data_IF_874790644132
#
_entry.id   IF_874790644132
#
_cell.length_a   1.000
_cell.length_b   1.000
_cell.length_c   1.000
_cell.angle_alpha   90.00
_cell.angle_beta   90.00
_cell.angle_gamma   90.00
#
_symmetry.space_group_name_H-M   'P 1'
#
loop_
_entity.id
_entity.type
_entity.pdbx_description
1 polymer ?
#
# COMPACT_ATOMS: atom_id res chain seq x y z
N UNK A 1 -27.03 28.11 14.99
CA UNK A 1 -25.92 28.36 14.25
C UNK A 1 -24.38 27.57 14.96
N UNK A 2 -23.74 26.58 14.57
CA UNK A 2 -22.22 25.87 14.80
C UNK A 2 -21.71 27.18 13.61
N UNK A 3 -20.64 28.16 14.84
CA UNK A 3 -19.45 29.06 13.71
C UNK A 3 -19.07 28.11 13.01
N UNK A 4 -19.33 28.22 11.42
CA UNK A 4 -18.34 28.00 10.20
C UNK A 4 -17.08 27.92 10.50
N UNK A 5 -16.25 26.67 10.44
CA UNK A 5 -14.97 26.96 10.57
C UNK A 5 -14.03 27.48 9.62
N UNK A 6 -12.98 28.55 9.48
CA UNK A 6 -12.43 29.20 8.82
C UNK A 6 -11.75 27.79 7.80
N UNK A 7 -11.06 27.83 6.52
CA UNK A 7 -10.23 27.00 5.81
C UNK A 7 -9.14 26.71 6.56
N UNK A 8 -8.44 27.60 7.55
CA UNK A 8 -7.21 27.47 8.14
C UNK A 8 -7.59 26.69 9.49
N UNK A 9 -8.66 27.24 9.97
CA UNK A 9 -9.22 25.81 11.14
C UNK A 9 -9.44 24.96 11.11
N UNK A 10 -10.00 24.27 9.46
CA UNK A 10 -10.47 23.17 9.23
C UNK A 10 -9.45 22.19 8.80
N UNK A 11 -8.16 23.17 8.26
CA UNK A 11 -7.04 22.49 8.01
C UNK A 11 -6.13 22.11 9.04
N UNK A 12 -5.91 22.98 10.04
CA UNK A 12 -5.32 22.80 11.69
C UNK A 12 -5.77 21.34 12.26
N UNK A 13 -6.91 21.59 12.28
CA UNK A 13 -8.07 20.44 13.07
C UNK A 13 -7.57 19.33 12.52
N UNK A 14 -7.64 18.70 11.20
CA UNK A 14 -7.34 17.76 9.98
C UNK A 14 -6.03 17.74 10.23
N UNK A 15 -5.04 18.24 10.24
CA UNK A 15 -3.40 18.07 10.48
C UNK A 15 -3.01 17.11 12.13
N UNK A 16 -4.01 18.01 13.01
CA UNK A 16 -4.02 17.80 14.41
C UNK A 16 -4.05 15.85 14.90
N UNK A 17 -5.80 15.68 14.46
CA UNK A 17 -6.03 13.99 13.93
C UNK A 17 -5.73 13.42 13.26
N UNK A 18 -4.98 13.73 12.40
CA UNK A 18 -4.63 13.10 11.11
C UNK A 18 -3.28 12.41 11.80
N UNK A 19 -2.21 12.86 12.51
CA UNK A 19 -1.40 12.82 13.17
C UNK A 19 -1.55 11.28 14.25
N UNK A 20 -2.87 11.58 15.04
CA UNK A 20 -3.54 10.60 15.69
C UNK A 20 -3.84 9.58 14.99
N UNK A 21 -4.48 9.69 14.28
CA UNK A 21 -4.68 8.36 12.97
C UNK A 21 -3.43 8.07 12.30
N UNK A 22 -2.83 8.32 12.04
CA UNK A 22 -1.36 8.10 11.96
C UNK A 22 -0.91 6.96 12.68
N UNK A 23 -0.94 7.29 13.81
CA UNK A 23 -0.21 6.24 14.93
C UNK A 23 -1.17 5.11 14.90
N UNK A 24 -2.51 4.76 14.96
CA UNK A 24 -3.59 3.82 14.78
C UNK A 24 -2.93 2.99 13.57
N UNK A 25 -2.67 3.82 12.11
CA UNK A 25 -2.56 3.12 11.14
C UNK A 25 -1.34 1.95 11.18
N UNK A 26 -0.63 3.13 11.69
CA UNK A 26 1.07 2.17 11.60
C UNK A 26 0.83 0.61 12.21
N UNK A 27 0.60 0.89 13.79
CA UNK A 27 0.37 0.02 14.24
C UNK A 27 -0.78 -1.25 13.56
N UNK A 28 -1.44 -0.94 12.97
CA UNK A 28 -3.18 -2.12 12.22
C UNK A 28 -2.16 -2.77 11.31
N UNK A 29 -1.21 -1.44 10.56
CA UNK A 29 -0.79 -1.65 9.04
C UNK A 29 0.57 -2.99 9.58
N UNK A 30 1.03 -2.79 10.34
CA UNK A 30 1.64 -3.67 11.13
C UNK A 30 1.36 -5.55 11.96
N UNK A 31 -0.18 -5.24 12.09
CA UNK A 31 -0.51 -6.72 12.41
C UNK A 31 -1.21 -7.53 11.28
N UNK A 32 -1.10 -6.94 10.21
CA UNK A 32 -1.97 -7.60 8.76
C UNK A 32 -0.60 -7.91 8.09
N UNK A 33 0.76 -7.03 7.84
CA UNK A 33 1.38 -7.10 6.99
C UNK A 33 2.63 -8.01 7.32
N UNK A 34 2.47 -8.56 8.60
CA UNK A 34 3.41 -9.46 9.00
C UNK A 34 3.51 -10.47 10.02
N UNK A 35 2.41 -9.80 11.05
CA UNK A 35 1.91 -10.75 12.24
C UNK A 35 0.47 -11.88 11.83
N UNK A 36 -0.19 -11.29 10.81
CA UNK A 36 -1.50 -12.30 10.86
C UNK A 36 -0.71 -13.42 9.85
N UNK A 37 0.75 -13.23 9.04
CA UNK A 37 1.43 -14.67 8.33
C UNK A 37 1.81 -15.32 9.63
N UNK A 38 2.90 -14.64 10.25
CA UNK A 38 3.25 -15.18 11.32
C UNK A 38 2.61 -16.32 11.91
N UNK A 39 1.24 -15.73 12.34
CA UNK A 39 0.66 -16.41 13.54
C UNK A 39 0.44 -17.86 12.68
N UNK A 40 -0.29 -17.24 11.71
CA UNK A 40 -1.10 -18.31 10.47
C UNK A 40 0.11 -19.25 10.55
N UNK A 41 1.28 -19.32 10.43
CA UNK A 41 2.12 -20.11 9.66
C UNK A 41 2.74 -20.63 11.42
N UNK A 42 2.87 -19.87 13.07
CA UNK A 42 3.30 -20.77 13.31
C UNK A 42 2.45 -21.37 14.66
N UNK A 43 1.31 -20.43 14.91
CA UNK A 43 0.12 -21.21 15.89
C UNK A 43 -0.59 -21.63 15.22
N UNK A 44 -1.28 -21.85 14.13
CA UNK A 44 -2.23 -22.83 13.67
C UNK A 44 -1.55 -23.37 12.51
N UNK A 45 -0.25 -23.58 12.13
CA UNK A 45 0.47 -24.60 11.29
C UNK A 45 -0.20 -24.58 9.60
N UNK A 46 -0.42 -23.42 9.65
CA UNK A 46 -1.24 -22.90 8.07
C UNK A 46 -0.83 -23.74 6.77
N UNK A 47 -2.15 -24.25 6.06
CA UNK A 47 -1.59 -24.65 4.96
C UNK A 47 -1.46 -23.84 3.80
N UNK A 48 -0.74 -23.67 2.60
CA UNK A 48 -0.25 -22.59 1.54
C UNK A 48 -1.51 -22.10 1.23
N UNK A 49 -2.41 -23.32 0.86
CA UNK A 49 -4.07 -23.01 0.20
C UNK A 49 -4.81 -21.86 0.96
N UNK A 50 -4.10 -22.09 2.31
CA UNK A 50 -5.43 -21.01 3.09
C UNK A 50 -4.52 -19.80 3.38
N UNK A 51 -3.27 -19.15 3.87
CA UNK A 51 -2.21 -18.15 3.87
C UNK A 51 -2.40 -17.52 2.87
N UNK A 52 -2.18 -17.74 1.77
CA UNK A 52 -2.26 -16.83 0.32
C UNK A 52 -3.64 -15.84 0.48
N UNK A 53 -4.72 -15.88 1.37
CA UNK A 53 -5.76 -14.88 1.80
C UNK A 53 -5.77 -14.30 2.53
N UNK A 54 -4.18 -14.14 3.50
CA UNK A 54 -4.05 -13.09 4.49
C UNK A 54 -3.59 -12.04 3.39
N UNK A 55 -2.87 -11.88 2.48
CA UNK A 55 -1.97 -11.02 2.02
C UNK A 55 -3.13 -10.41 0.24
N UNK A 56 -4.11 -11.26 0.37
CA UNK A 56 -4.74 -11.51 -0.88
C UNK A 56 -6.00 -10.03 -0.38
N UNK A 57 -6.38 -9.90 1.15
CA UNK A 57 -7.57 -9.12 1.38
C UNK A 57 -7.51 -7.36 0.90
N UNK A 58 -5.99 -7.36 1.02
CA UNK A 58 -6.07 -5.74 0.59
C UNK A 58 -6.00 -5.50 -0.57
N UNK A 59 -5.80 -6.46 -1.69
CA UNK A 59 -6.13 -6.31 -3.08
C UNK A 59 -7.56 -6.74 -3.82
N UNK A 60 -8.40 -7.50 -2.54
CA UNK A 60 -9.47 -7.77 -3.15
C UNK A 60 -10.43 -6.13 -2.61
N UNK A 61 -9.95 -5.87 -1.74
CA UNK A 61 -10.83 -4.79 -1.16
C UNK A 61 -10.57 -3.08 -1.98
N UNK A 62 -8.95 -3.26 -2.86
CA UNK A 62 -8.98 -2.41 -3.89
C UNK A 62 -10.19 -3.01 -5.28
N UNK A 63 -10.25 -4.49 -6.02
CA UNK A 63 -11.35 -4.31 -6.75
C UNK A 63 -12.42 -3.79 -5.98
N UNK A 64 -12.85 -4.15 -5.51
CA UNK A 64 -14.46 -3.65 -4.82
C UNK A 64 -14.14 -1.65 -4.55
N UNK A 65 -13.57 -1.24 -4.35
CA UNK A 65 -13.40 -0.33 -3.82
C UNK A 65 -14.53 1.03 -5.05
N UNK A 66 -14.61 0.52 -5.94
CA UNK A 66 -15.52 1.19 -6.77
C UNK A 66 -17.15 1.02 -6.55
N UNK A 67 -17.06 -0.23 -6.06
CA UNK A 67 -18.67 -0.73 -5.13
C UNK A 67 -18.62 0.11 -4.01
N UNK A 68 -18.06 0.09 -3.21
CA UNK A 68 -17.73 0.92 -2.16
C UNK A 68 -18.20 2.33 -2.01
N UNK A 69 -17.27 2.87 -3.36
CA UNK A 69 -17.96 4.28 -3.71
C UNK A 69 -19.28 4.62 -3.77
N UNK A 70 -19.79 4.01 -4.62
CA UNK A 70 -21.52 3.74 -5.02
C UNK A 70 -22.05 3.61 -3.59
N UNK A 71 -21.85 2.95 -2.58
CA UNK A 71 -22.69 2.73 -1.74
C UNK A 71 -22.52 3.80 -0.79
N UNK A 72 -21.15 4.19 -0.38
CA UNK A 72 -21.28 5.50 0.25
C UNK A 72 -21.81 6.96 -0.36
N UNK A 73 -21.77 6.90 -1.60
CA UNK A 73 -22.68 8.12 -2.11
C UNK A 73 -23.90 8.22 -1.85
N UNK A 74 -24.68 6.99 -1.52
CA UNK A 74 -26.08 7.04 -1.30
C UNK A 74 -26.24 6.92 0.37
N UNK A 75 -25.49 6.80 1.01
CA UNK A 75 -25.42 7.31 2.67
C UNK A 75 -25.55 8.64 2.91
N UNK A 76 -25.32 9.47 2.08
CA UNK A 76 -24.80 11.15 2.49
C UNK A 76 -24.38 11.34 3.61
N UNK A 77 -23.65 10.98 4.13
CA UNK A 77 -22.84 11.17 5.12
C UNK A 77 -21.66 11.75 5.26
N UNK A 78 -21.00 12.31 6.41
CA UNK A 78 -20.14 13.18 5.96
C UNK A 78 -18.92 11.84 5.37
N UNK A 79 -17.66 12.78 4.94
CA UNK A 79 -16.51 11.56 4.41
C UNK A 79 -16.12 11.15 6.00
N UNK A 80 -15.79 11.57 6.70
CA UNK A 80 -14.60 11.25 7.78
C UNK A 80 -15.70 10.00 8.76
N UNK A 81 -17.23 10.34 9.08
CA UNK A 81 -18.15 9.18 9.92
C UNK A 81 -17.74 8.17 8.75
N UNK A 82 -17.98 8.22 7.64
CA UNK A 82 -17.73 6.77 7.06
C UNK A 82 -17.02 6.01 6.68
N UNK A 83 -15.67 6.77 6.46
CA UNK A 83 -14.16 6.38 7.20
C UNK A 83 -14.49 5.65 8.83
N UNK A 84 -14.80 6.12 9.54
CA UNK A 84 -14.63 5.96 11.13
C UNK A 84 -15.56 5.03 11.33
N UNK A 85 -16.51 4.55 10.42
CA UNK A 85 -17.84 3.22 10.64
C UNK A 85 -16.42 2.29 9.84
N UNK A 86 -16.07 2.56 9.13
CA UNK A 86 -15.03 1.42 8.32
C UNK A 86 -14.34 1.10 9.32
N UNK A 87 -13.62 1.80 10.14
CA UNK A 87 -12.50 1.19 11.24
C UNK A 87 -13.21 0.61 12.21
N UNK A 88 -14.09 1.30 12.74
CA UNK A 88 -15.15 0.08 13.68
C UNK A 88 -15.05 -0.67 13.21
N UNK A 89 -15.76 -0.97 12.06
CA UNK A 89 -15.78 -2.77 11.62
C UNK A 89 -14.47 -3.40 11.38
N UNK A 90 -13.46 -2.36 10.80
CA UNK A 90 -11.79 -3.25 11.15
C UNK A 90 -11.73 -3.60 12.47
N UNK A 91 -11.75 -2.60 13.32
CA UNK A 91 -11.62 -3.21 15.10
C UNK A 91 -12.20 -4.37 15.07
N UNK A 92 -14.02 -4.74 14.78
CA UNK A 92 -14.65 -5.25 15.58
C UNK A 92 -13.76 -6.75 14.77
N UNK A 93 -13.37 -6.71 12.73
CA UNK A 93 -13.38 -7.60 12.54
C UNK A 93 -11.67 -8.57 13.36
N UNK A 94 -10.96 -7.63 13.63
CA UNK A 94 -9.81 -8.00 14.20
C UNK A 94 -9.79 -8.15 15.50
N UNK A 95 -11.07 -8.17 16.24
CA UNK A 95 -11.70 -8.39 17.72
C UNK A 95 -11.93 -10.02 17.31
N UNK A 96 -12.88 -10.44 16.73
CA UNK A 96 -13.05 -11.06 16.80
C UNK A 96 -12.15 -12.29 15.89
N UNK A 97 -10.94 -12.18 15.10
CA UNK A 97 -9.77 -11.91 15.04
C UNK A 97 -9.35 -13.09 16.59
N UNK A 98 -9.01 -12.37 17.15
CA UNK A 98 -8.85 -12.80 18.37
C UNK A 98 -9.49 -13.78 19.36
N UNK A 99 -10.31 -13.72 18.81
CA UNK A 99 -11.79 -15.11 19.73
C UNK A 99 -11.66 -16.16 18.58
N UNK A 100 -10.68 -16.54 17.43
CA UNK A 100 -10.73 -17.29 16.47
C UNK A 100 -10.01 -18.55 16.82
N UNK A 101 -10.38 -19.92 16.68
CA UNK A 101 -10.39 -20.68 17.16
C UNK A 101 -9.74 -21.46 16.39
N UNK A 102 -10.24 -21.16 15.18
CA UNK A 102 -9.62 -21.88 13.86
C UNK A 102 -8.84 -21.17 12.82
N UNK A 103 -8.47 -21.41 11.84
CA UNK A 103 -7.53 -20.92 10.71
C UNK A 103 -8.37 -20.43 9.79
N UNK A 104 -9.39 -20.87 9.65
CA UNK A 104 -10.07 -20.36 8.64
C UNK A 104 -10.99 -19.03 9.40
N UNK A 105 -11.38 -19.29 10.56
CA UNK A 105 -12.32 -17.78 11.22
C UNK A 105 -11.11 -16.85 11.04
N UNK A 106 -10.21 -16.72 11.62
CA UNK A 106 -8.58 -16.73 11.61
C UNK A 106 -8.68 -15.47 10.20
N UNK A 107 -8.22 -16.08 9.08
CA UNK A 107 -7.64 -15.64 7.67
C UNK A 107 -9.19 -14.72 7.44
N UNK A 108 -10.63 -15.14 7.75
CA UNK A 108 -11.48 -14.55 6.99
C UNK A 108 -11.64 -13.08 7.64
N UNK A 109 -11.81 -12.75 9.28
CA UNK A 109 -11.56 -12.15 9.60
C UNK A 109 -10.74 -10.85 9.52
N UNK A 110 -9.20 -11.30 9.28
CA UNK A 110 -8.02 -10.48 8.41
C UNK A 110 -8.00 -9.95 7.26
N UNK A 111 -8.91 -10.85 6.50
CA UNK A 111 -9.34 -10.63 4.98
C UNK A 111 -10.22 -9.64 5.25
N UNK A 112 -11.43 -10.04 5.95
CA UNK A 112 -12.35 -9.15 6.26
C UNK A 112 -11.88 -7.60 6.53
N UNK A 113 -11.79 -7.66 7.50
CA UNK A 113 -10.53 -6.31 8.00
C UNK A 113 -9.42 -5.49 6.99
N UNK A 114 -9.15 -6.02 5.81
CA UNK A 114 -8.24 -5.62 4.85
C UNK A 114 -9.29 -4.90 3.80
N UNK A 115 -9.78 -5.71 3.57
CA UNK A 115 -11.06 -5.18 2.85
C UNK A 115 -11.93 -4.16 2.98
N UNK A 116 -12.31 -4.03 4.62
CA UNK A 116 -12.64 -3.21 5.15
C UNK A 116 -12.02 -1.45 5.13
N UNK A 117 -10.31 -2.01 5.30
CA UNK A 117 -9.38 -0.81 5.62
C UNK A 117 -9.24 -0.42 3.91
N UNK A 118 -9.35 -0.92 3.21
CA UNK A 118 -8.95 -0.80 1.79
C UNK A 118 -9.95 0.42 1.31
N UNK A 119 -11.36 0.44 1.63
CA UNK A 119 -12.46 1.24 0.98
C UNK A 119 -12.23 2.28 1.61
N UNK A 120 -11.56 2.94 2.71
CA UNK A 120 -11.14 4.09 3.73
C UNK A 120 -10.35 4.91 2.15
N UNK A 121 -9.39 4.29 1.79
CA UNK A 121 -8.29 5.15 0.94
C UNK A 121 -8.87 5.97 -0.29
N UNK A 122 -9.72 6.05 -0.55
CA UNK A 122 -10.00 6.96 -1.58
C UNK A 122 -10.94 7.93 -1.03
N UNK A 123 -11.41 7.98 -0.25
CA UNK A 123 -12.24 8.67 1.06
C UNK A 123 -11.35 9.54 1.78
N UNK A 124 -10.04 9.22 1.95
CA UNK A 124 -8.88 9.57 2.86
C UNK A 124 -8.28 10.31 2.00
N UNK A 125 -8.28 9.95 0.95
CA UNK A 125 -7.39 10.93 -0.58
C UNK A 125 -8.41 12.19 -0.69
N UNK A 126 -9.44 12.05 -1.23
CA UNK A 126 -10.85 12.88 -1.01
C UNK A 126 -10.65 13.96 -0.15
N UNK A 127 -10.97 13.63 1.28
CA UNK A 127 -10.56 14.34 2.67
C UNK A 127 -9.45 15.36 3.01
N UNK A 128 -8.35 14.77 2.44
CA UNK A 128 -7.06 15.96 2.13
C UNK A 128 -7.11 16.44 0.99
N UNK A 129 -7.60 16.41 -0.11
CA UNK A 129 -7.88 17.25 -0.90
C UNK A 129 -8.78 18.41 -0.74
N UNK A 130 -9.76 18.06 0.11
CA UNK A 130 -10.59 19.08 0.55
C UNK A 130 -10.22 19.94 1.24
N UNK A 131 -9.33 19.34 2.26
CA UNK A 131 -9.02 20.20 3.76
C UNK A 131 -7.60 20.38 3.63
N UNK A 132 -6.65 20.33 2.90
CA UNK A 132 -5.46 20.65 2.94
C UNK A 132 -5.16 21.58 1.86
N UNK A 133 -4.58 22.53 1.86
CA UNK A 133 -4.23 23.52 0.58
C UNK A 133 -3.51 22.68 0.18
N UNK A 134 -3.09 22.84 -1.28
CA UNK A 134 -2.07 22.24 -1.97
C UNK A 134 -0.67 21.87 -2.09
N UNK A 135 0.30 23.78 -1.45
CA UNK A 135 0.74 23.96 -1.30
C UNK A 135 1.41 23.28 -0.10
N UNK A 136 0.56 22.83 1.02
CA UNK A 136 1.39 22.42 2.09
C UNK A 136 0.83 21.08 2.31
N UNK A 137 0.31 20.44 1.44
CA UNK A 137 -0.34 19.02 2.04
C UNK A 137 0.61 17.67 1.81
N UNK A 138 1.87 18.06 0.85
CA UNK A 138 2.80 17.14 0.81
C UNK A 138 3.89 17.12 2.28
N UNK A 139 3.95 18.21 2.54
CA UNK A 139 4.54 18.57 3.68
C UNK A 139 3.78 18.04 4.93
N UNK A 140 2.19 18.19 5.42
CA UNK A 140 1.72 17.59 6.36
C UNK A 140 0.90 15.88 6.41
N UNK A 141 1.55 15.43 5.31
CA UNK A 141 1.08 13.99 5.20
C UNK A 141 2.47 12.90 5.04
N UNK A 142 3.29 13.93 4.69
CA UNK A 142 4.84 13.14 5.36
C UNK A 142 4.61 13.09 6.92
N UNK A 143 4.49 14.12 7.90
CA UNK A 143 4.47 13.68 8.95
C UNK A 143 3.81 12.65 9.91
N UNK A 144 2.56 12.66 9.15
CA UNK A 144 1.77 11.52 9.40
C UNK A 144 2.48 10.45 9.02
N UNK A 145 3.05 9.90 8.00
CA UNK A 145 3.53 8.89 7.69
C UNK A 145 4.94 8.56 8.57
N UNK A 146 5.84 9.56 8.82
CA UNK A 146 6.74 9.35 9.52
C UNK A 146 5.76 8.96 11.20
N UNK A 147 5.17 9.18 11.52
CA UNK A 147 4.41 8.86 13.06
C UNK A 147 4.00 7.52 12.74
N UNK A 148 3.41 7.11 11.61
CA UNK A 148 2.95 5.64 11.54
C UNK A 148 3.91 4.49 11.41
N UNK A 149 5.21 5.38 10.66
CA UNK A 149 6.20 4.28 10.31
C UNK A 149 6.60 3.93 11.50
N UNK A 150 7.43 4.84 12.65
CA UNK A 150 7.48 5.20 13.95
C UNK A 150 6.92 3.79 14.90
N UNK A 151 5.70 4.63 14.99
CA UNK A 151 4.46 3.54 15.38
C UNK A 151 4.47 1.94 15.03
N UNK A 152 4.66 1.62 13.78
CA UNK A 152 5.03 0.58 13.46
C UNK A 152 6.23 -0.23 13.57
N UNK A 153 7.33 0.49 13.70
CA UNK A 153 8.41 -0.07 13.61
C UNK A 153 8.25 -0.31 15.00
N UNK A 154 8.16 0.48 16.08
CA UNK A 154 8.27 -0.04 17.67
C UNK A 154 7.15 -1.00 18.23
N UNK A 155 6.14 -1.12 17.60
CA UNK A 155 4.90 -2.11 17.50
C UNK A 155 5.49 -3.55 16.98
N UNK A 156 6.15 -3.48 15.89
CA UNK A 156 6.75 -4.05 15.42
C UNK A 156 7.74 -5.17 16.04
N UNK A 157 8.56 -4.29 17.16
CA UNK A 157 9.64 -5.05 18.00
C UNK A 157 9.09 -5.47 19.15
N UNK A 158 8.18 -4.63 19.78
CA UNK A 158 7.54 -5.29 20.57
C UNK A 158 6.77 -6.30 20.66
N UNK A 159 5.83 -6.67 19.51
CA UNK A 159 5.21 -7.87 19.10
C UNK A 159 5.84 -9.02 18.93
N UNK A 160 6.87 -8.59 17.98
CA UNK A 160 7.71 -9.79 18.15
C UNK A 160 8.33 -10.15 19.34
N UNK A 161 9.07 -9.65 20.12
CA UNK A 161 9.29 -10.28 21.33
C UNK A 161 7.87 -10.66 22.18
N UNK A 162 6.91 -10.05 22.08
CA UNK A 162 5.41 -10.63 23.21
C UNK A 162 5.29 -12.27 22.16
N UNK A 163 5.34 -12.13 21.01
CA UNK A 163 5.58 -13.82 20.45
C UNK A 163 6.38 -14.80 20.43
N UNK A 164 7.92 -13.90 20.57
CA UNK A 164 8.85 -14.72 21.65
C UNK A 164 9.23 -15.51 22.65
N UNK A 165 8.72 -14.31 23.49
CA UNK A 165 7.50 -15.10 25.46
C UNK A 165 7.06 -16.27 25.13
N UNK A 166 5.45 -15.93 23.92
CA UNK A 166 4.39 -17.36 24.05
C UNK A 166 3.53 -17.00 22.68
N UNK A 167 3.93 -17.59 21.68
CA UNK A 167 3.33 -17.41 20.43
C UNK A 167 1.74 -17.63 21.08
N UNK A 168 1.49 -17.90 21.53
CA UNK A 168 -0.34 -17.76 22.36
C UNK A 168 -0.91 -16.78 23.13
N UNK A 169 0.15 -15.49 22.97
CA UNK A 169 -0.04 -14.22 22.79
C UNK A 169 -0.31 -13.42 22.05
N UNK A 170 -0.96 -14.25 20.90
CA UNK A 170 -1.19 -13.10 19.23
C UNK A 170 -2.50 -12.54 19.90
N UNK A 171 -3.71 -12.95 20.36
CA UNK A 171 -4.82 -12.01 20.98
C UNK A 171 -4.36 -11.10 21.64
N UNK A 172 -3.20 -10.97 22.70
CA UNK A 172 -2.93 -9.43 22.93
C UNK A 172 -2.56 -8.46 21.82
N UNK A 173 -1.77 -9.33 21.14
CA UNK A 173 -1.34 -8.36 19.98
C UNK A 173 -1.90 -7.64 19.16
N UNK A 174 -2.88 -8.37 18.65
CA UNK A 174 -4.24 -8.20 18.07
C UNK A 174 -5.24 -7.21 18.69
N UNK A 175 -5.56 -7.61 20.07
CA UNK A 175 -5.99 -6.99 21.04
C UNK A 175 -5.24 -5.26 20.73
N UNK A 176 -4.25 -5.28 20.82
CA UNK A 176 -3.19 -3.92 20.65
C UNK A 176 -4.23 -2.76 19.10
N UNK A 177 -3.90 -3.99 18.08
CA UNK A 177 -4.44 -3.82 17.05
C UNK A 177 -5.84 -3.10 16.56
N UNK A 178 -6.86 -3.89 17.53
CA UNK A 178 -8.14 -3.37 17.79
C UNK A 178 -8.26 -1.87 18.57
N UNK A 179 -7.72 -1.34 19.27
CA UNK A 179 -7.29 -0.12 20.27
C UNK A 179 -6.86 1.29 19.48
N UNK A 180 -6.10 0.37 18.56
CA UNK A 180 -5.07 1.32 17.40
C UNK A 180 -5.96 1.56 15.95
N UNK A 181 -6.82 0.44 15.21
CA UNK A 181 -8.27 0.57 14.68
C UNK A 181 -9.22 1.63 15.48
N UNK A 182 -9.41 1.53 16.54
CA UNK A 182 -10.34 2.51 17.33
C UNK A 182 -9.70 4.05 17.31
N UNK A 183 -8.70 3.82 17.76
CA UNK A 183 -8.17 5.05 17.70
C UNK A 183 -7.82 5.64 16.55
N UNK A 184 -7.77 5.27 15.22
CA UNK A 184 -8.13 5.57 13.88
C UNK A 184 -9.47 5.78 13.52
N UNK A 185 -10.51 5.36 14.32
CA UNK A 185 -11.70 5.44 13.96
C UNK A 185 -12.08 6.96 14.72
N UNK A 186 -11.61 6.82 15.94
CA UNK A 186 -11.49 8.40 16.30
C UNK A 186 -11.08 9.54 16.10
N UNK A 187 -10.11 9.24 15.56
CA UNK A 187 -9.11 10.42 14.80
C UNK A 187 -10.04 11.08 13.63
N UNK A 188 -10.26 10.02 12.98
CA UNK A 188 -11.10 10.12 11.24
C UNK A 188 -12.31 11.29 11.76
N UNK A 189 -13.12 10.66 12.94
CA UNK A 189 -14.69 11.00 13.28
C UNK A 189 -14.44 12.82 13.56
N UNK A 190 -13.49 12.76 14.48
CA UNK A 190 -13.01 14.24 14.53
C UNK A 190 -12.48 15.12 13.16
N UNK A 191 -12.33 14.89 12.32
CA UNK A 191 -11.82 15.57 10.94
C UNK A 191 -13.57 15.93 10.48
N UNK A 192 -13.49 17.39 10.43
CA UNK A 192 -14.62 17.76 9.59
C UNK A 192 -14.19 17.30 7.90
N UNK A 193 -15.85 17.31 7.74
CA UNK A 193 -15.48 16.60 6.25
C UNK A 193 -16.93 17.02 5.68
N UNK A 194 -17.78 17.19 4.53
CA UNK A 194 -18.70 16.90 3.79
C UNK A 194 -19.50 16.29 3.33
N UNK A 195 -20.67 15.69 3.39
CA UNK A 195 -21.25 14.84 2.84
C UNK A 195 -20.55 14.15 1.74
N UNK A 196 -20.64 12.57 1.39
CA UNK A 196 -20.09 12.38 0.05
C UNK A 196 -20.52 11.98 -0.93
N UNK A 197 -21.53 13.19 -1.26
CA UNK A 197 -22.34 13.64 -2.09
C UNK A 197 -22.13 13.32 -3.84
N UNK A 198 -20.22 14.12 -3.52
CA UNK A 198 -19.63 14.61 -4.74
C UNK A 198 -18.62 13.74 -4.92
N UNK A 199 -18.56 12.74 -4.77
CA UNK A 199 -17.86 11.44 -5.27
C UNK A 199 -17.84 10.81 -6.33
N UNK A 200 -18.00 11.23 -7.24
CA UNK A 200 -18.25 10.98 -8.93
C UNK A 200 -17.18 9.70 -9.05
N UNK A 201 -17.63 8.27 -8.60
CA UNK A 201 -17.15 7.66 -9.48
C UNK A 201 -17.43 7.40 -10.91
N UNK A 202 -16.15 8.01 -11.54
CA UNK A 202 -16.19 7.38 -12.92
C UNK A 202 -16.13 5.85 -12.93
N UNK A 203 -16.86 5.14 -13.92
CA UNK A 203 -17.16 3.92 -13.74
C UNK A 203 -15.68 3.25 -14.18
N UNK A 204 -15.24 2.22 -13.60
CA UNK A 204 -13.65 2.43 -13.88
C UNK A 204 -14.03 1.00 -15.38
N UNK A 205 -14.98 1.05 -15.60
CA UNK A 205 -15.29 0.02 -16.82
C UNK A 205 -14.74 1.17 -18.03
N UNK A 206 -15.56 2.20 -18.26
CA UNK A 206 -15.25 3.25 -18.78
C UNK A 206 -14.14 3.43 -18.97
N UNK A 207 -13.07 3.77 -18.30
CA UNK A 207 -11.74 4.82 -17.70
C UNK A 207 -10.42 3.22 -18.88
N UNK A 208 -11.36 1.95 -18.62
CA UNK A 208 -10.45 0.77 -19.36
C UNK A 208 -10.57 1.18 -20.56
N UNK A 209 -11.30 2.00 -21.42
CA UNK A 209 -10.71 2.28 -22.96
C UNK A 209 -9.91 3.31 -23.07
N UNK A 210 -9.66 3.80 -21.50
CA UNK A 210 -8.32 4.85 -22.04
C UNK A 210 -6.94 3.87 -22.39
N UNK A 211 -6.80 2.79 -21.52
CA UNK A 211 -5.70 1.99 -22.14
C UNK A 211 -5.86 0.93 -22.80
N UNK A 212 -6.53 1.22 -23.72
CA UNK A 212 -6.86 0.18 -25.15
C UNK A 212 -6.64 1.45 -26.22
N UNK A 213 -7.20 3.03 -26.20
CA UNK A 213 -6.78 3.98 -26.75
C UNK A 213 -5.33 4.64 -26.80
N UNK A 214 -4.47 4.16 -25.57
CA UNK A 214 -3.38 4.89 -25.35
C UNK A 214 -2.27 3.78 -25.51
N UNK A 215 -1.37 3.69 -26.78
CA UNK A 215 -0.50 2.80 -27.04
C UNK A 215 0.26 2.94 -25.97
N UNK A 216 0.86 4.27 -25.50
CA UNK A 216 2.16 4.50 -24.75
C UNK A 216 1.68 3.89 -22.56
N UNK A 217 0.28 4.57 -22.53
CA UNK A 217 0.03 3.95 -21.42
C UNK A 217 0.14 2.79 -21.04
N UNK A 218 -0.45 1.59 -22.17
CA UNK A 218 -1.20 0.41 -22.36
C UNK A 218 0.40 -0.59 -21.87
N UNK A 219 1.25 -0.18 -23.13
CA UNK A 219 2.62 -0.73 -22.82
C UNK A 219 2.92 -0.23 -21.31
N UNK A 220 3.13 0.76 -21.00
CA UNK A 220 3.77 1.01 -19.60
C UNK A 220 2.67 0.02 -18.52
N UNK A 221 1.08 -0.11 -18.73
CA UNK A 221 0.43 -0.56 -17.54
C UNK A 221 0.96 -2.41 -17.63
N UNK A 222 1.37 -2.75 -19.10
CA UNK A 222 1.70 -4.35 -19.11
C UNK A 222 3.29 -4.19 -18.04
N UNK A 223 4.13 -3.41 -18.55
CA UNK A 223 5.51 -3.67 -18.11
C UNK A 223 5.05 -3.44 -16.24
N UNK A 224 4.48 -2.46 -15.80
CA UNK A 224 4.01 -2.37 -14.79
C UNK A 224 3.29 -3.71 -13.83
N UNK A 225 2.17 -4.63 -14.68
CA UNK A 225 1.73 -5.72 -14.37
C UNK A 225 2.80 -6.77 -13.75
N UNK A 226 3.77 -6.92 -14.82
CA UNK A 226 4.55 -7.85 -14.37
C UNK A 226 5.67 -7.61 -13.52
N UNK A 227 6.24 -6.44 -13.13
CA UNK A 227 6.73 -5.88 -12.44
C UNK A 227 5.99 -6.32 -10.66
N UNK A 228 4.61 -5.73 -10.80
CA UNK A 228 3.70 -6.00 -9.75
C UNK A 228 3.27 -7.38 -9.24
N UNK A 229 3.75 -8.10 -10.20
CA UNK A 229 3.05 -9.80 -10.11
C UNK A 229 4.60 -10.28 -9.67
N UNK A 230 5.29 -9.82 -9.95
CA UNK A 230 6.87 -10.36 -9.53
C UNK A 230 7.26 -10.00 -8.23
N UNK A 231 7.11 -8.52 -8.19
CA UNK A 231 7.36 -8.44 -6.13
C UNK A 231 6.48 -8.48 -5.81
N UNK A 232 5.24 -8.32 -5.56
CA UNK A 232 4.13 -8.59 -4.65
C UNK A 232 3.42 -10.00 -4.10
N UNK A 233 4.36 -10.91 -4.88
CA UNK A 233 4.63 -12.71 -4.58
C UNK A 233 5.18 -12.97 -3.79
N UNK A 234 6.17 -12.07 -3.96
CA UNK A 234 7.35 -12.73 -2.45
C UNK A 234 6.93 -11.46 -1.42
N UNK A 235 6.45 -10.60 -1.46
CA UNK A 235 5.66 -10.02 0.02
C UNK A 235 5.58 -11.23 1.63
N UNK A 236 4.35 -12.07 0.98
CA UNK A 236 4.18 -12.93 1.92
C UNK A 236 5.20 -14.19 2.11
N UNK A 237 5.95 -14.46 1.01
CA UNK A 237 7.09 -15.42 0.86
C UNK A 237 8.05 -14.81 1.44
N UNK A 238 8.55 -13.92 1.59
CA UNK A 238 9.74 -13.25 2.61
C UNK A 238 9.26 -13.91 4.10
N UNK A 239 7.81 -13.56 4.78
CA UNK A 239 7.08 -14.48 5.80
C UNK A 239 7.81 -15.49 6.17
N UNK A 240 7.45 -16.22 5.42
CA UNK A 240 7.08 -17.98 5.07
C UNK A 240 8.59 -18.43 5.18
N UNK A 241 9.55 -17.92 4.27
CA UNK A 241 10.98 -18.34 4.64
C UNK A 241 11.78 -18.01 5.44
N UNK A 242 11.42 -16.58 6.40
CA UNK A 242 11.87 -16.77 7.18
C UNK A 242 11.64 -17.29 8.76
N UNK A 243 10.23 -17.56 8.79
CA UNK A 243 9.21 -18.33 9.97
C UNK A 243 9.05 -19.50 10.22
N UNK A 244 8.97 -20.31 8.67
CA UNK A 244 8.51 -21.55 8.76
C UNK A 244 10.00 -22.60 9.09
N UNK A 245 10.41 -23.50 9.94
CA UNK A 245 11.21 -24.08 9.83
C UNK A 245 11.89 -25.39 8.98
N UNK A 246 10.86 -25.28 7.58
CA UNK A 246 11.57 -26.09 6.85
C UNK A 246 12.35 -25.57 6.18
N UNK A 247 11.93 -24.19 6.12
CA UNK A 247 13.26 -23.73 5.01
C UNK A 247 14.66 -23.42 5.76
N UNK A 248 14.90 -23.89 7.04
CA UNK A 248 16.27 -24.04 7.58
C UNK A 248 16.57 -22.44 8.39
N UNK A 249 15.97 -21.57 8.10
CA UNK A 249 16.82 -20.48 9.24
C UNK A 249 16.02 -20.12 10.00
N UNK A 250 14.87 -20.13 10.37
CA UNK A 250 13.66 -20.59 11.75
C UNK A 250 13.79 -18.90 12.38
N UNK A 251 14.20 -18.46 11.73
CA UNK A 251 14.50 -16.91 12.54
C UNK A 251 13.67 -16.78 13.56
N UNK A 252 13.65 -15.81 14.54
CA UNK A 252 12.47 -15.89 16.13
C UNK A 252 11.42 -14.89 15.28
N UNK A 253 10.30 -14.48 15.93
CA UNK A 253 9.70 -13.41 15.77
C UNK A 253 10.09 -12.21 15.95
N UNK A 254 10.58 -11.34 16.67
CA UNK A 254 11.22 -10.51 17.02
C UNK A 254 12.73 -10.21 15.65
N UNK A 255 13.41 -11.30 15.42
CA UNK A 255 14.22 -10.87 14.08
C UNK A 255 13.21 -10.78 12.68
N UNK A 256 12.00 -11.83 12.87
CA UNK A 256 10.97 -11.30 11.79
C UNK A 256 10.68 -10.20 11.42
N UNK A 257 10.36 -9.66 12.37
CA UNK A 257 9.48 -8.15 12.88
C UNK A 257 10.48 -7.13 12.77
N UNK A 258 11.86 -7.26 13.09
CA UNK A 258 13.22 -6.54 13.31
C UNK A 258 13.57 -6.39 11.48
N UNK A 259 13.67 -7.34 10.66
CA UNK A 259 13.90 -7.51 9.60
C UNK A 259 12.67 -7.31 8.27
N UNK A 260 11.76 -7.53 8.15
CA UNK A 260 10.76 -7.11 7.81
C UNK A 260 9.85 -6.13 8.02
N UNK A 261 9.97 -5.08 8.87
CA UNK A 261 8.89 -4.19 9.48
C UNK A 261 9.96 -3.22 9.77
N UNK A 262 10.90 -3.22 11.23
CA UNK A 262 11.64 -2.30 11.59
C UNK A 262 12.47 -1.41 10.32
N UNK A 263 13.56 -2.36 10.01
CA UNK A 263 14.37 -2.48 8.76
C UNK A 263 14.07 -1.74 7.09
N UNK A 264 13.02 -2.06 6.69
CA UNK A 264 12.19 -2.00 5.47
C UNK A 264 11.77 -0.66 5.91
N UNK A 265 11.20 -0.15 6.94
CA UNK A 265 10.11 0.83 7.12
C UNK A 265 11.43 2.04 7.44
N UNK A 266 12.60 1.81 8.19
CA UNK A 266 13.45 2.67 8.28
C UNK A 266 14.16 2.93 7.23
N UNK A 267 14.52 2.04 6.47
CA UNK A 267 15.41 2.62 4.88
C UNK A 267 14.08 3.04 3.63
N UNK A 268 13.12 2.72 4.01
CA UNK A 268 11.80 3.40 3.38
C UNK A 268 12.05 4.75 3.55
N UNK A 269 11.99 5.60 4.62
CA UNK A 269 11.83 6.84 5.33
C UNK A 269 13.12 7.33 4.73
N UNK A 270 14.28 6.46 5.28
CA UNK A 270 15.43 7.35 4.88
C UNK A 270 15.88 8.09 3.80
N UNK A 271 15.15 6.53 2.30
CA UNK A 271 15.41 7.29 1.13
C UNK A 271 14.55 7.77 0.09
N UNK A 272 13.10 7.95 1.12
CA UNK A 272 11.78 8.70 0.19
C UNK A 272 12.09 10.51 0.05
N UNK A 273 12.86 10.98 0.52
CA UNK A 273 13.69 12.27 -0.03
C UNK A 273 14.13 12.10 -1.21
N UNK A 274 15.46 11.61 -1.10
CA UNK A 274 16.20 11.44 -2.02
C UNK A 274 15.58 11.07 -3.09
N UNK A 275 14.59 9.92 -3.31
CA UNK A 275 13.71 9.51 -4.34
C UNK A 275 12.54 10.72 -4.87
N UNK A 276 12.40 11.48 -4.19
CA UNK A 276 11.21 12.54 -4.43
C UNK A 276 12.13 13.35 -5.27
N UNK A 277 13.84 14.06 -4.82
CA UNK A 277 14.47 14.63 -5.91
C UNK A 277 15.14 14.53 -6.76
N UNK A 278 15.16 12.82 -6.93
CA UNK A 278 15.37 12.35 -8.28
C UNK A 278 13.92 12.22 -9.08
N UNK A 279 13.00 11.73 -9.04
CA UNK A 279 11.95 12.07 -9.69
C UNK A 279 11.71 13.49 -10.79
N UNK A 280 11.81 14.60 -9.75
CA UNK A 280 11.71 15.66 -10.78
C UNK A 280 12.92 16.01 -11.57
N UNK A 281 14.23 15.37 -11.26
CA UNK A 281 15.13 15.54 -12.41
C UNK A 281 15.70 14.72 -13.68
N UNK A 282 15.21 13.64 -13.55
CA UNK A 282 15.44 12.33 -14.11
C UNK A 282 14.42 11.96 -14.90
N UNK A 283 14.14 11.13 -15.99
CA UNK A 283 13.12 10.71 -17.16
C UNK A 283 12.58 9.49 -15.56
N UNK A 284 11.26 9.22 -15.93
CA UNK A 284 10.69 8.15 -14.88
C UNK A 284 10.64 6.73 -15.58
N UNK A 285 11.24 6.52 -16.68
CA UNK A 285 11.57 4.90 -16.95
C UNK A 285 12.84 5.12 -16.77
N UNK A 286 14.30 6.06 -16.76
CA UNK A 286 15.44 5.50 -15.84
C UNK A 286 15.11 5.24 -14.76
N UNK A 287 14.08 6.14 -13.81
CA UNK A 287 14.13 5.99 -12.24
C UNK A 287 13.67 4.74 -12.34
N UNK A 288 12.28 3.86 -12.77
CA UNK A 288 12.04 2.72 -12.41
C UNK A 288 12.96 1.63 -12.69
N UNK A 289 13.71 1.68 -13.81
CA UNK A 289 14.92 1.28 -14.13
C UNK A 289 15.90 0.77 -12.79
N UNK A 290 16.18 1.72 -12.20
CA UNK A 290 17.21 1.93 -11.43
C UNK A 290 16.29 1.24 -10.12
N UNK A 291 15.28 1.40 -9.54
CA UNK A 291 14.23 0.74 -8.69
C UNK A 291 14.14 -0.53 -8.56
N UNK A 292 13.84 -0.93 -10.37
CA UNK A 292 13.78 -2.63 -10.75
C UNK A 292 15.12 -3.17 -10.16
N UNK A 293 16.73 -2.41 -10.48
CA UNK A 293 17.66 -3.12 -9.88
C UNK A 293 18.46 -3.21 -8.89
N UNK A 294 17.21 -2.35 -7.87
CA UNK A 294 17.27 -2.48 -6.62
C UNK A 294 16.78 -3.35 -5.74
N UNK A 295 15.42 -3.90 -6.61
CA UNK A 295 14.62 -4.95 -6.04
C UNK A 295 15.25 -6.19 -6.69
N UNK A 296 16.07 -6.53 -7.75
CA UNK A 296 16.14 -7.69 -8.23
C UNK A 296 17.82 -8.03 -7.15
N UNK A 297 18.21 -6.74 -7.00
CA UNK A 297 19.41 -7.15 -5.86
C UNK A 297 19.18 -7.31 -4.41
N UNK A 298 17.97 -6.83 -3.92
CA UNK A 298 17.31 -7.22 -3.04
C UNK A 298 16.73 -8.78 -2.54
N UNK A 299 16.27 -9.13 -4.14
CA UNK A 299 15.31 -10.48 -3.70
C UNK A 299 16.92 -11.29 -3.72
N UNK A 300 17.85 -11.06 -4.59
CA UNK A 300 19.36 -12.14 -4.38
C UNK A 300 19.96 -11.96 -3.63
N UNK A 301 19.67 -10.87 -2.82
CA UNK A 301 20.37 -11.10 -0.95
C UNK A 301 19.52 -11.78 0.07
N UNK A 302 18.27 -11.98 0.04
CA UNK A 302 16.93 -12.28 0.46
C UNK A 302 17.01 -13.45 0.49
N UNK A 303 17.12 -13.93 -0.73
CA UNK A 303 16.21 -15.49 -1.07
C UNK A 303 17.26 -16.42 -1.09
N UNK A 304 18.97 -16.33 -1.77
CA UNK A 304 19.69 -17.24 -2.10
C UNK A 304 21.19 -17.12 -1.01
N UNK A 305 20.56 -16.96 -0.19
CA UNK A 305 21.67 -17.31 0.82
C UNK A 305 20.80 -17.45 2.54
N UNK A 306 22.09 -18.26 3.44
CA UNK A 306 21.24 -18.05 5.07
C UNK A 306 21.40 -17.34 5.97
N UNK A 307 22.27 -16.22 5.46
CA UNK A 307 22.93 -15.79 6.51
C UNK A 307 22.08 -13.97 7.03
N UNK A 308 21.93 -14.23 7.69
CA UNK A 308 20.81 -13.25 8.38
C UNK A 308 21.38 -11.70 8.16
N UNK A 309 22.43 -11.20 7.65
CA UNK A 309 23.27 -10.25 7.68
C UNK A 309 22.84 -9.88 5.82
N UNK A 310 23.37 -11.04 5.19
CA UNK A 310 22.94 -10.42 3.49
C UNK A 310 21.19 -10.58 3.64
N UNK A 311 20.37 -11.13 4.42
CA UNK A 311 18.81 -11.05 4.46
C UNK A 311 18.36 -9.61 4.78
N UNK A 312 19.11 -9.18 5.74
CA UNK A 312 19.38 -7.65 6.62
C UNK A 312 19.53 -6.63 5.15
N UNK A 313 20.50 -7.11 4.64
CA UNK A 313 20.72 -5.96 3.61
C UNK A 313 19.47 -6.40 2.55
N UNK A 314 19.30 -7.34 2.09
CA UNK A 314 18.25 -7.14 1.26
C UNK A 314 16.91 -6.83 1.84
N UNK A 315 16.39 -6.66 3.20
CA UNK A 315 15.47 -5.94 3.48
C UNK A 315 15.61 -4.52 3.81
N UNK A 316 17.10 -3.91 3.34
CA UNK A 316 17.38 -2.71 3.38
C UNK A 316 16.80 -1.78 2.21
N UNK A 317 17.24 -2.57 1.04
CA UNK A 317 17.27 -2.51 -0.36
C UNK A 317 15.99 -2.40 -0.14
N UNK A 318 15.24 -3.52 -0.05
CA UNK A 318 13.53 -3.11 -0.52
C UNK A 318 13.09 -2.17 0.31
N UNK A 319 13.64 -1.75 1.73
CA UNK A 319 13.08 -0.40 1.92
C UNK A 319 12.96 1.01 1.06
N UNK A 320 14.73 1.13 0.86
CA UNK A 320 14.60 1.45 -0.71
C UNK A 320 14.25 1.69 -1.52
N UNK A 321 13.95 0.34 -2.48
CA UNK A 321 13.17 0.56 -3.31
C UNK A 321 11.28 0.68 -3.10
N UNK A 322 10.96 0.55 -1.94
CA UNK A 322 9.68 0.98 -1.70
C UNK A 322 9.40 2.55 -1.22
N UNK A 323 10.88 3.17 -1.15
CA UNK A 323 10.70 4.80 -1.16
C UNK A 323 10.57 5.26 -2.34
N UNK A 324 11.48 4.57 -3.37
CA UNK A 324 11.33 5.22 -4.89
C UNK A 324 9.77 4.67 -5.57
N UNK A 325 9.62 3.42 -4.93
CA UNK A 325 8.52 2.75 -5.90
C UNK A 325 7.26 3.15 -5.40
N UNK A 326 7.03 3.34 -4.24
CA UNK A 326 5.71 4.56 -3.84
C UNK A 326 5.74 5.91 -4.84
N UNK A 327 6.64 6.76 -4.78
CA UNK A 327 6.64 8.37 -6.13
C UNK A 327 6.45 7.75 -6.93
N UNK A 328 6.85 6.86 -7.74
CA UNK A 328 6.66 6.40 -9.28
C UNK A 328 5.17 6.15 -9.34
N UNK A 329 4.49 5.05 -8.53
CA UNK A 329 3.68 5.03 -8.38
C UNK A 329 2.39 5.44 -8.19
N UNK A 330 2.27 6.71 -7.35
CA UNK A 330 1.79 7.48 -6.70
C UNK A 330 1.79 8.69 -8.60
N UNK A 331 2.93 9.03 -8.82
CA UNK A 331 2.89 10.40 -9.68
C UNK A 331 3.45 10.19 -10.91
N UNK A 332 3.88 8.72 -11.85
CA UNK A 332 4.20 8.58 -13.04
C UNK A 332 3.40 9.18 -13.48
N UNK A 333 1.76 9.19 -13.21
CA UNK A 333 0.72 9.42 -14.80
C UNK A 333 0.75 10.67 -14.90
N UNK A 334 1.11 11.94 -13.50
CA UNK A 334 1.22 13.16 -14.18
C UNK A 334 2.46 13.36 -15.38
N UNK A 335 3.08 12.69 -15.27
CA UNK A 335 4.19 12.90 -16.35
C UNK A 335 3.71 12.49 -18.10
N UNK A 336 2.52 11.83 -18.21
CA UNK A 336 1.89 10.80 -19.26
C UNK A 336 0.61 11.32 -19.89
N UNK A 337 -0.01 11.99 -18.65
CA UNK A 337 -1.53 12.11 -19.06
C UNK A 337 -1.79 12.93 -19.15
N UNK A 338 -2.50 13.72 -20.39
CA UNK A 338 -3.24 15.18 -20.33
C UNK A 338 -3.49 15.73 -18.27
N UNK A 339 -3.71 17.32 -18.26
CA UNK A 339 -3.92 17.33 -16.66
C UNK A 339 -5.77 17.01 -16.42
N UNK A 340 -6.31 17.23 -17.51
CA UNK A 340 -7.87 16.58 -17.06
C UNK A 340 -7.87 14.88 -17.16
N UNK A 341 -6.95 14.24 -18.22
CA UNK A 341 -7.45 12.81 -17.37
C UNK A 341 -6.62 11.84 -16.86
N UNK A 342 -5.48 13.08 -16.01
CA UNK A 342 -4.49 12.19 -14.97
C UNK A 342 -5.74 11.21 -13.96
N UNK A 343 -7.17 12.20 -13.42
CA UNK A 343 -7.58 10.87 -12.39
C UNK A 343 -7.68 9.64 -13.24
N UNK A 344 -8.63 9.78 -14.46
CA UNK A 344 -9.28 8.66 -15.38
C UNK A 344 -7.66 7.90 -15.94
N UNK A 345 -6.77 7.98 -15.91
CA UNK A 345 -5.50 7.28 -15.66
C UNK A 345 -5.31 6.42 -14.69
N UNK A 346 -4.66 7.77 -13.49
CA UNK A 346 -4.72 6.39 -12.19
C UNK A 346 -5.93 5.80 -12.04
N UNK A 347 -7.02 5.99 -12.08
CA UNK A 347 -8.09 4.92 -11.77
C UNK A 347 -8.14 3.64 -12.38
N UNK A 348 -7.46 3.92 -13.45
CA UNK A 348 -7.09 2.44 -14.31
C UNK A 348 -5.62 1.54 -13.34
N UNK A 349 -4.73 2.44 -13.56
CA UNK A 349 -3.32 2.12 -12.85
C UNK A 349 -3.82 1.56 -11.30
N UNK A 350 -4.73 2.13 -10.88
CA UNK A 350 -5.72 1.69 -9.06
C UNK A 350 -6.41 0.33 -9.41
N UNK A 351 -6.49 0.31 -10.24
CA UNK A 351 -8.00 -1.20 -10.90
C UNK A 351 -6.65 -2.56 -10.98
N UNK A 352 -5.95 -1.50 -11.59
CA UNK A 352 -4.61 -3.12 -12.26
C UNK A 352 -3.83 -3.48 -11.37
N UNK A 353 -4.02 -2.42 -10.41
CA UNK A 353 -2.54 -2.50 -9.03
C UNK A 353 -3.54 -3.09 -7.77
N UNK A 354 -5.07 -3.46 -7.83
CA UNK A 354 -5.69 -4.32 -7.08
C UNK A 354 -5.97 -5.63 -7.69
N UNK A 355 -6.19 -5.55 -9.01
CA UNK A 355 -5.88 -6.93 -9.21
C UNK A 355 -4.56 -7.88 -9.30
N UNK A 356 -3.71 -7.02 -9.69
CA UNK A 356 -2.31 -8.05 -8.95
C UNK A 356 -1.94 -8.17 -7.51
N UNK A 357 -2.52 -6.83 -7.02
CA UNK A 357 -2.38 -7.40 -5.66
C UNK A 357 -3.04 -8.72 -4.72
N UNK A 358 -4.21 -9.08 -5.73
CA UNK A 358 -5.12 -10.14 -5.30
C UNK A 358 -4.45 -11.31 -5.81
N UNK A 359 -3.85 -11.12 -7.40
CA UNK A 359 -3.69 -12.55 -7.77
C UNK A 359 -1.89 -13.00 -7.78
N UNK A 360 -0.95 -12.03 -6.73
CA UNK A 360 0.39 -12.19 -6.75
C UNK A 360 0.39 -13.18 -5.71
N UNK A 361 -0.40 -13.18 -4.21
CA UNK A 361 -0.17 -14.01 -3.16
C UNK A 361 -1.02 -15.46 -3.59
N UNK A 362 -1.73 -15.63 -4.49
CA UNK A 362 -1.99 -17.11 -5.25
C UNK A 362 -0.84 -17.70 -6.04
N UNK A 363 0.01 -16.36 -6.98
CA UNK A 363 0.63 -17.27 -7.59
C UNK A 363 2.24 -17.60 -6.68
N UNK A 364 2.21 -16.72 -5.66
CA UNK A 364 3.50 -17.40 -5.45
C UNK A 364 3.34 -18.15 -4.24
N UNK A 365 2.55 -18.36 -3.63
CA UNK A 365 2.02 -20.03 -2.39
C UNK A 365 1.45 -21.30 -3.58
N UNK A 366 1.31 -21.17 -4.74
CA UNK A 366 0.87 -21.85 -5.25
C UNK A 366 2.34 -22.87 -5.88
N UNK A 367 3.68 -22.05 -6.33
CA UNK A 367 4.72 -22.14 -6.61
C UNK A 367 5.22 -23.02 -5.24
N UNK A 368 5.51 -21.93 -4.20
CA UNK A 368 5.83 -22.75 -2.62
C UNK A 368 5.46 -24.10 -2.61
N UNK A 369 4.27 -24.50 -2.43
CA UNK A 369 3.29 -25.76 -2.25
C UNK A 369 4.10 -26.76 -2.87
N UNK A 370 4.26 -26.82 -4.17
CA UNK A 370 5.20 -27.59 -4.89
C UNK A 370 6.88 -27.73 -4.80
N UNK A 371 7.32 -26.42 -4.55
CA UNK A 371 8.67 -26.27 -4.78
C UNK A 371 9.32 -25.64 -3.44
N UNK A 372 10.18 -24.79 -3.80
CA UNK A 372 11.19 -23.96 -2.25
C UNK A 372 10.57 -22.55 -2.76
N UNK A 373 11.05 -21.08 -1.86
CA UNK A 373 11.02 -19.66 -2.11
C UNK A 373 11.80 -19.53 -3.04
N UNK A 374 12.96 -19.90 -3.13
CA UNK A 374 13.91 -19.47 -3.81
C UNK A 374 13.94 -19.80 -5.46
N UNK A 375 12.38 -20.67 -5.90
CA UNK A 375 12.15 -20.93 -7.12
C UNK A 375 11.23 -19.62 -7.26
N UNK A 376 10.51 -19.03 -6.65
CA UNK A 376 9.66 -17.87 -6.10
C UNK A 376 10.45 -16.71 -6.56
N UNK A 377 11.65 -16.29 -6.02
CA UNK A 377 12.16 -15.64 -6.24
C UNK A 377 13.13 -15.62 -7.67
N UNK A 378 13.19 -16.75 -8.12
CA UNK A 378 13.47 -16.98 -9.55
C UNK A 378 12.85 -16.45 -10.66
N UNK A 379 11.33 -16.83 -10.70
CA UNK A 379 10.60 -15.95 -11.34
C UNK A 379 10.49 -14.75 -10.89
N UNK A 380 10.30 -14.23 -9.55
CA UNK A 380 10.50 -12.77 -9.17
C UNK A 380 11.04 -12.15 -10.34
N UNK A 381 12.81 -12.15 -10.42
CA UNK A 381 13.61 -12.05 -11.20
C UNK A 381 13.49 -12.20 -12.81
N UNK A 382 13.09 -13.08 -12.81
CA UNK A 382 12.63 -13.45 -14.29
C UNK A 382 11.31 -12.23 -15.06
N UNK A 383 10.21 -11.90 -13.83
CA UNK A 383 9.42 -11.08 -14.53
C UNK A 383 9.84 -9.42 -14.28
N UNK A 384 10.85 -8.90 -13.47
CA UNK A 384 11.41 -7.97 -13.19
C UNK A 384 12.20 -8.09 -14.27
N UNK A 385 12.99 -8.44 -14.61
CA UNK A 385 13.66 -8.61 -16.09
C UNK A 385 13.07 -8.20 -17.40
N UNK A 386 12.21 -8.72 -17.21
CA UNK A 386 11.14 -8.79 -18.59
C UNK A 386 10.49 -7.46 -18.02
N UNK A 387 10.15 -7.10 -17.55
CA UNK A 387 9.25 -5.61 -16.76
C UNK A 387 10.45 -4.66 -17.21
N UNK A 388 11.58 -4.77 -16.84
CA UNK A 388 12.60 -3.75 -17.29
C UNK A 388 12.75 -3.69 -19.14
N UNK A 389 12.67 -4.98 -19.57
CA UNK A 389 13.34 -4.53 -21.04
C UNK A 389 12.04 -4.31 -21.90
N UNK A 390 10.65 -4.34 -21.34
CA UNK A 390 9.68 -3.79 -21.73
C UNK A 390 9.94 -2.50 -21.40
N UNK A 391 10.24 -1.31 -20.38
CA UNK A 391 10.70 -0.08 -20.02
C UNK A 391 11.42 0.49 -21.26
N UNK A 392 12.45 -0.25 -21.66
CA UNK A 392 13.81 0.71 -22.21
C UNK A 392 13.07 1.11 -23.19
N UNK A 393 12.55 0.77 -24.36
CA UNK A 393 12.01 1.64 -25.43
C UNK A 393 10.91 2.54 -25.25
N UNK A 394 10.13 2.40 -23.93
CA UNK A 394 9.05 3.47 -23.52
C UNK A 394 10.29 4.82 -22.95
N UNK A 395 11.48 4.82 -23.05
CA UNK A 395 12.07 6.18 -22.49
C UNK A 395 11.80 7.28 -23.35
N UNK A 396 12.56 7.03 -24.58
CA UNK A 396 12.25 8.46 -25.71
C UNK A 396 10.85 8.41 -25.73
N UNK A 397 9.90 7.44 -25.74
CA UNK A 397 8.68 8.34 -26.09
C UNK A 397 7.74 9.15 -25.22
N UNK A 398 8.34 9.02 -24.01
CA UNK A 398 8.26 9.55 -22.77
C UNK A 398 8.72 11.40 -22.42
N UNK A 399 9.84 11.32 -22.90
CA UNK A 399 10.32 12.02 -23.25
C UNK A 399 9.97 13.43 -24.05
N UNK A 400 9.54 12.65 -25.65
CA UNK A 400 8.76 13.36 -26.23
C UNK A 400 7.27 13.56 -25.67
N UNK A 401 6.64 13.25 -25.19
CA UNK A 401 5.71 13.27 -24.74
C UNK A 401 5.53 14.30 -23.47
N UNK A 402 6.50 14.28 -22.44
CA UNK A 402 6.69 15.26 -21.65
C UNK A 402 6.68 16.95 -22.37
N UNK A 403 7.33 17.02 -23.52
CA UNK A 403 7.66 18.26 -23.85
C UNK A 403 6.95 18.59 -25.20
N UNK A 404 5.85 17.73 -25.14
CA UNK A 404 4.68 17.92 -25.91
C UNK A 404 3.66 18.75 -24.44
N UNK A 405 3.94 17.80 -23.46
CA UNK A 405 2.89 18.46 -22.42
C UNK A 405 3.30 19.63 -21.78
N UNK A 406 4.65 20.21 -21.98
CA UNK A 406 5.33 21.57 -21.23
C UNK A 406 4.79 22.53 -22.00
N UNK A 407 4.48 22.42 -23.94
CA UNK A 407 4.02 22.92 -24.96
C UNK A 407 3.10 23.86 -24.71
N UNK A 408 2.02 22.96 -23.62
CA UNK A 408 0.59 23.80 -23.55
C UNK A 408 0.92 24.31 -22.45
N UNK A 409 0.04 25.96 -22.05
CA UNK A 409 -0.08 26.95 -21.51
C UNK A 409 -0.48 26.56 -20.41
N UNK A 410 -0.14 26.14 -19.28
CA UNK A 410 -0.73 26.21 -18.20
C UNK A 410 -2.17 27.26 -18.41
N UNK A 411 -3.43 26.29 -17.65
CA UNK A 411 -4.72 26.81 -17.74
C UNK A 411 -4.95 27.72 -17.18
N UNK A 412 -4.21 28.89 -17.42
CA UNK A 412 -4.50 30.27 -16.51
C UNK A 412 -5.81 31.09 -16.98
N UNK A 413 -6.53 31.11 -16.09
CA UNK A 413 -7.88 32.20 -16.02
C UNK A 413 -8.46 32.21 -17.26
N UNK A 414 -8.90 31.56 -17.73
CA UNK A 414 -10.13 31.98 -18.49
C UNK A 414 -11.59 32.74 -18.10
N UNK A 415 -11.48 34.46 -17.88
CA UNK A 415 -12.25 35.01 -17.44
C UNK A 415 -13.67 34.70 -17.81
N UNK A 416 -14.79 34.38 -16.85
CA UNK A 416 -15.74 34.04 -17.01
C UNK A 416 -16.62 34.90 -18.21
N UNK A 417 -16.61 34.69 -19.06
CA UNK A 417 -17.53 35.53 -20.50
C UNK A 417 -19.04 35.41 -19.97
N UNK A 418 -19.76 36.41 -19.53
CA UNK A 418 -20.74 36.76 -19.41
C UNK A 418 -21.57 36.70 -20.65
N UNK A 419 -22.55 35.71 -21.14
CA UNK A 419 -23.48 35.99 -21.94
C UNK A 419 -24.57 34.70 -21.64
#
# INVERSE_FOLDING_TARGET
>A
MEPQLTPEQIAATTYRWDRVRGAGHGITETCWQVFALLVAIRVFQADESIKQFIPAGLGIGFLLSPLGLSIFNRLKLPVSTIIAILWVLVAVALFLMCLANSIITFVACIAAAQILASQGIPLLTHLYTSNYPASSRGSRLSTTFVIASFCGIAFGYLGGRLLDLNERMYPVLFGAGVLAALLYAYAVYKIPSEPAVQLRSRNPFTCMAIAWQDQLFRRMLIAWMLLGIGSLMLIPIRVEYLANPVYGINASNAQVSLLLISTVLTFRLLSTKLWGGLFDRINVVTLRILINGIFMLSISLFFFTDQIWSIGAGCALLGIGFGGGGILWSLYVTKLAPPDKVAAYMSVHGSTTGLRMTLSPFIGYSVVHFTHPALVAWISLGLISLSTILFLPLRPLIDAKAGELEGFPAASNRPADRA
#
